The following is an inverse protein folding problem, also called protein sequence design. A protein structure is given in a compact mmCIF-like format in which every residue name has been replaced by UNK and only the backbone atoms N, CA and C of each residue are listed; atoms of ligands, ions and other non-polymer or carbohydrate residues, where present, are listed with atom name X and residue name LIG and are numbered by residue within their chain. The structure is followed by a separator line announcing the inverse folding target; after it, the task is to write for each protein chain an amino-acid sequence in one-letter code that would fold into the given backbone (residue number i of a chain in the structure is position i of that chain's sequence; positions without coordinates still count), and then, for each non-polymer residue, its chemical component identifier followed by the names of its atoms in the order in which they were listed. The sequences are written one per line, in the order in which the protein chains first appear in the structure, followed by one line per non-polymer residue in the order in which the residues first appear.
data_IF_933017621961
#
_entry.id   IF_933017621961
#
_cell.length_a   1.000
_cell.length_b   1.000
_cell.length_c   1.000
_cell.angle_alpha   90.00
_cell.angle_beta   90.00
_cell.angle_gamma   90.00
#
_symmetry.space_group_name_H-M   'P 1'
#
loop_
_entity.id
_entity.type
_entity.pdbx_description
1 polymer ?
#
# COMPACT_ATOMS: atom_id res chain seq x y z
N UNK A 1 19.62 11.78 -12.18
CA UNK A 1 19.13 12.29 -12.79
C UNK A 1 18.50 11.02 -13.13
N UNK A 2 17.08 10.72 -12.89
CA UNK A 2 16.63 9.40 -13.45
C UNK A 2 16.86 8.92 -14.47
N UNK A 3 17.11 7.51 -14.66
CA UNK A 3 17.32 7.32 -16.05
C UNK A 3 15.60 7.36 -16.44
N UNK A 4 14.85 6.56 -15.49
CA UNK A 4 13.42 6.75 -16.00
C UNK A 4 12.36 7.85 -15.64
N UNK A 5 11.83 8.74 -16.42
CA UNK A 5 11.14 9.29 -16.35
C UNK A 5 9.47 9.31 -17.10
N UNK A 6 8.43 9.73 -16.67
CA UNK A 6 7.46 9.60 -16.92
C UNK A 6 6.49 10.86 -17.09
N UNK A 7 6.03 11.33 -18.11
CA UNK A 7 5.07 12.56 -18.51
C UNK A 7 3.79 12.24 -17.50
N UNK A 8 3.45 13.34 -16.41
CA UNK A 8 2.58 13.53 -15.94
C UNK A 8 1.24 13.13 -16.53
N UNK A 9 0.64 13.30 -17.83
CA UNK A 9 -0.26 12.61 -18.58
C UNK A 9 0.09 11.13 -18.47
N UNK A 10 1.26 10.53 -18.86
CA UNK A 10 1.22 9.12 -18.85
C UNK A 10 0.97 8.47 -17.38
N UNK A 11 1.42 9.36 -16.34
CA UNK A 11 0.97 8.51 -15.32
C UNK A 11 -0.15 8.68 -14.89
N UNK A 12 -1.14 9.13 -14.89
CA UNK A 12 -2.31 9.74 -14.77
C UNK A 12 -3.09 8.60 -15.77
N UNK A 13 -2.81 8.24 -17.06
CA UNK A 13 -3.43 7.73 -18.00
C UNK A 13 -3.51 5.58 -17.08
N UNK A 14 -4.38 5.27 -16.72
CA UNK A 14 -4.43 3.66 -16.34
C UNK A 14 -4.14 2.51 -17.15
N UNK A 15 -4.77 3.35 -18.64
CA UNK A 15 -3.81 2.17 -19.42
C UNK A 15 -2.47 1.92 -19.99
N UNK A 16 -1.47 3.27 -19.56
CA UNK A 16 -0.25 3.58 -19.40
C UNK A 16 0.26 2.71 -18.28
N UNK A 17 -0.24 3.04 -16.84
CA UNK A 17 0.58 3.11 -15.63
C UNK A 17 -0.13 1.60 -14.88
N UNK A 18 -1.14 1.40 -15.29
CA UNK A 18 -1.27 -0.11 -15.06
C UNK A 18 -0.43 -1.06 -14.85
N UNK A 19 0.00 -0.94 -16.50
CA UNK A 19 1.22 -2.09 -17.27
C UNK A 19 2.92 -2.23 -16.59
N UNK A 20 2.84 -0.85 -15.80
CA UNK A 20 4.06 -0.54 -15.16
C UNK A 20 4.09 -0.89 -13.80
N UNK A 21 5.09 -1.81 -13.75
CA UNK A 21 5.06 -2.15 -11.91
C UNK A 21 6.63 -1.89 -11.63
N UNK A 22 6.59 -2.22 -10.06
CA UNK A 22 8.29 -1.71 -9.61
C UNK A 22 8.42 -2.83 -8.15
N UNK A 23 9.04 -3.49 -8.35
CA UNK A 23 9.64 -4.39 -7.33
C UNK A 23 10.53 -3.97 -6.53
N UNK A 24 10.66 -4.09 -5.18
CA UNK A 24 12.29 -3.98 -4.37
C UNK A 24 12.01 -4.72 -3.63
N UNK A 25 13.40 -5.64 -3.26
CA UNK A 25 13.42 -6.87 -2.64
C UNK A 25 14.67 -6.29 -1.35
N UNK A 26 14.60 -7.07 -0.26
CA UNK A 26 15.72 -7.44 0.48
C UNK A 26 16.78 -8.69 0.70
N UNK A 27 17.53 -8.58 2.07
CA UNK A 27 18.46 -9.80 2.06
C UNK A 27 17.44 -10.34 2.91
N UNK A 28 16.61 -10.39 3.65
CA UNK A 28 15.49 -11.26 4.24
C UNK A 28 14.44 -11.72 3.25
N UNK A 29 14.63 -11.82 2.12
CA UNK A 29 13.49 -12.65 1.17
C UNK A 29 12.58 -12.09 1.41
N UNK A 30 12.43 -10.75 1.62
CA UNK A 30 11.17 -9.97 1.28
C UNK A 30 10.81 -9.22 0.35
N UNK A 31 9.66 -8.65 -0.44
CA UNK A 31 9.67 -7.93 -1.05
C UNK A 31 8.52 -7.10 -1.18
N UNK A 32 8.65 -5.66 -1.73
CA UNK A 32 7.03 -5.06 -1.88
C UNK A 32 7.37 -4.83 -3.75
N UNK A 33 5.92 -4.71 -4.35
CA UNK A 33 5.51 -5.10 -5.49
C UNK A 33 4.42 -4.52 -5.97
N UNK A 34 4.01 -3.64 -6.95
CA UNK A 34 2.68 -2.55 -7.14
C UNK A 34 2.60 -2.17 -8.43
N UNK A 35 1.90 -1.28 -9.42
CA UNK A 35 2.24 -0.40 -10.53
C UNK A 35 2.53 1.11 -9.84
N UNK A 36 3.10 1.46 -10.89
CA UNK A 36 3.77 3.30 -10.67
C UNK A 36 2.43 4.04 -9.92
N UNK A 37 1.35 3.74 -9.86
CA UNK A 37 0.02 4.17 -9.60
C UNK A 37 -0.13 4.04 -8.27
N UNK A 38 -0.08 2.49 -7.76
CA UNK A 38 -0.24 2.17 -6.32
C UNK A 38 -1.21 1.31 -6.80
N UNK A 39 -2.21 1.02 -7.86
CA UNK A 39 -2.78 -0.06 -8.14
C UNK A 39 -2.67 -1.61 -7.98
N UNK A 40 -2.71 -2.33 -7.26
CA UNK A 40 -2.50 -3.73 -7.09
C UNK A 40 -2.98 -4.50 -8.28
N UNK A 41 -2.26 -4.77 -9.42
CA UNK A 41 -2.75 -5.79 -10.33
C UNK A 41 -2.92 -6.72 -10.31
N UNK A 42 -1.87 -7.48 -9.73
CA UNK A 42 -1.45 -9.33 -9.10
C UNK A 42 -2.19 -9.43 -8.10
N UNK A 43 -2.32 -10.48 -7.44
CA UNK A 43 -2.57 -11.12 -6.10
C UNK A 43 -0.78 -11.36 -5.44
N UNK A 44 -0.05 -11.10 -6.28
CA UNK A 44 1.56 -10.94 -5.91
C UNK A 44 2.08 -9.30 -5.44
N UNK A 45 1.32 -8.61 -5.81
CA UNK A 45 1.51 -7.40 -5.47
C UNK A 45 1.29 -7.18 -4.38
N UNK A 46 1.77 -6.22 -3.43
CA UNK A 46 1.67 -5.70 -1.61
C UNK A 46 3.10 -5.22 -1.57
N UNK A 47 2.54 -4.69 -0.06
CA UNK A 47 3.87 -3.43 0.85
C UNK A 47 4.77 -4.46 1.16
N UNK A 48 4.63 -5.54 2.24
CA UNK A 48 5.43 -6.24 2.31
C UNK A 48 4.53 -7.50 2.44
N UNK A 49 5.48 -8.28 1.94
CA UNK A 49 5.16 -9.71 1.49
C UNK A 49 6.59 -10.41 1.87
N UNK A 50 6.73 -11.16 2.83
CA UNK A 50 7.66 -12.24 3.65
C UNK A 50 7.89 -13.34 3.81
N UNK A 51 9.04 -14.28 3.90
CA UNK A 51 8.79 -15.50 4.30
C UNK A 51 8.09 -15.81 5.66
N UNK A 52 7.20 -16.91 6.01
CA UNK A 52 6.88 -16.98 7.24
C UNK A 52 7.31 -18.88 8.08
N UNK A 53 8.56 -18.82 8.36
CA UNK A 53 8.87 -19.63 8.75
C UNK A 53 7.66 -20.74 9.76
N UNK A 54 6.97 -20.77 10.34
CA UNK A 54 5.61 -21.37 10.65
C UNK A 54 4.71 -22.08 9.68
N UNK A 55 4.85 -21.33 8.54
CA UNK A 55 4.20 -21.49 7.32
C UNK A 55 4.58 -22.44 6.32
N UNK A 56 6.21 -23.36 6.78
CA UNK A 56 6.71 -23.68 5.80
C UNK A 56 8.05 -22.76 4.82
N UNK A 57 8.30 -21.90 5.63
CA UNK A 57 9.21 -20.62 4.65
C UNK A 57 8.46 -19.92 3.08
N UNK A 58 7.26 -20.47 3.36
CA UNK A 58 6.52 -19.89 1.78
C UNK A 58 6.46 -18.19 2.35
N UNK A 59 6.03 -17.60 1.25
CA UNK A 59 6.07 -16.31 1.12
C UNK A 59 4.34 -15.89 1.17
N UNK A 60 4.32 -14.54 2.13
CA UNK A 60 2.88 -14.54 2.47
C UNK A 60 3.00 -12.78 2.43
N UNK A 61 1.63 -12.34 1.60
CA UNK A 61 1.06 -11.04 1.99
C UNK A 61 0.98 -10.47 3.05
N UNK A 62 1.25 -9.76 4.07
CA UNK A 62 0.78 -9.55 4.99
C UNK A 62 0.26 -8.09 5.44
N UNK A 63 1.04 -7.52 4.71
CA UNK A 63 0.20 -5.72 4.24
C UNK A 63 0.23 -5.32 2.80
N UNK A 64 -1.53 -5.47 2.28
CA UNK A 64 -1.08 -5.28 0.83
C UNK A 64 -1.27 -3.62 0.21
N UNK A 65 -1.81 -2.82 1.02
CA UNK A 65 -1.96 -1.31 0.30
C UNK A 65 -1.73 -0.33 1.68
N UNK A 66 -1.76 0.80 1.82
CA UNK A 66 -2.03 1.69 2.42
C UNK A 66 -2.29 2.75 1.71
N UNK A 67 -3.92 3.42 2.32
CA UNK A 67 -4.58 3.99 1.85
C UNK A 67 -4.27 5.53 2.51
N UNK A 68 -3.96 6.17 1.74
CA UNK A 68 -3.83 7.81 2.71
C UNK A 68 -4.24 9.05 2.51
N UNK A 69 -5.35 9.47 3.37
CA UNK A 69 -5.83 10.88 2.90
C UNK A 69 -5.61 11.74 3.61
N UNK A 70 -5.29 12.64 2.81
CA UNK A 70 -4.94 13.99 3.21
C UNK A 70 -5.92 14.93 3.49
N UNK A 71 -6.08 15.24 5.02
CA UNK A 71 -6.90 15.72 5.71
C UNK A 71 -6.91 17.47 5.91
N UNK A 72 -7.93 18.25 5.34
CA UNK A 72 -7.34 19.98 5.84
C UNK A 72 -8.84 19.98 6.07
N UNK A 73 -9.22 20.76 7.37
CA UNK A 73 -10.31 20.71 7.53
C UNK A 73 -11.70 20.31 7.22
N UNK A 74 -12.64 21.00 6.32
CA UNK A 74 -13.48 19.97 5.72
C UNK A 74 -13.27 19.21 4.72
N UNK A 75 -12.32 19.19 4.29
CA UNK A 75 -11.41 18.53 2.86
C UNK A 75 -10.90 17.75 2.93
N UNK A 76 -11.36 16.29 2.30
CA UNK A 76 -10.36 15.12 2.58
C UNK A 76 -10.01 14.50 0.99
N UNK A 77 -8.64 14.38 0.55
CA UNK A 77 -8.19 13.83 -0.58
C UNK A 77 -7.45 12.51 -0.43
N UNK A 78 -8.02 11.67 -0.69
CA UNK A 78 -7.79 10.20 -0.63
C UNK A 78 -6.67 9.81 -2.20
N UNK A 79 -5.55 9.66 -1.54
CA UNK A 79 -4.49 9.35 -3.23
C UNK A 79 -4.04 7.92 -3.03
N UNK A 80 -5.01 7.01 -2.77
CA UNK A 80 -5.29 5.33 -3.18
C UNK A 80 -6.10 4.89 -3.93
N UNK A 81 -5.88 4.03 -4.73
CA UNK A 81 -6.24 3.59 -6.10
C UNK A 81 -6.70 2.25 -5.92
N UNK A 82 -8.07 1.37 -6.01
CA UNK A 82 -8.19 -0.06 -6.28
C UNK A 82 -8.98 -0.29 -7.29
N UNK A 83 -9.30 -1.00 -7.99
CA UNK A 83 -9.88 -1.35 -9.07
C UNK A 83 -11.31 -2.59 -8.92
N UNK A 84 -12.37 -2.46 -9.03
CA UNK A 84 -13.58 -3.00 -8.87
C UNK A 84 -14.02 -3.41 -10.52
N UNK A 85 -15.10 -4.44 -9.80
CA UNK A 85 -15.49 -4.78 -11.20
C UNK A 85 -16.24 -3.78 -12.47
N UNK A 86 -15.72 -4.05 -13.50
CA UNK A 86 -15.68 -3.34 -15.08
C UNK A 86 -14.84 -2.19 -14.63
N UNK A 87 -14.97 -0.91 -15.59
CA UNK A 87 -13.98 0.25 -15.43
C UNK A 87 -14.48 0.99 -14.14
N UNK A 88 -14.28 0.51 -12.80
CA UNK A 88 -14.56 1.19 -11.82
C UNK A 88 -13.50 1.33 -10.55
N UNK A 89 -12.75 2.40 -10.83
CA UNK A 89 -11.64 2.57 -9.61
C UNK A 89 -11.85 3.63 -8.55
N UNK A 90 -11.63 3.17 -7.73
CA UNK A 90 -12.25 3.81 -6.28
C UNK A 90 -11.08 3.67 -5.04
N UNK A 91 -10.32 4.96 -4.38
CA UNK A 91 -10.82 6.03 -4.63
C UNK A 91 -9.77 5.99 -6.21
N UNK A 92 -9.79 7.77 -6.87
CA UNK A 92 -9.06 7.77 -7.69
C UNK A 92 -8.00 8.51 -7.53
N UNK A 93 -7.13 8.11 -6.52
CA UNK A 93 -6.03 9.08 -6.04
C UNK A 93 -4.75 8.94 -7.17
N UNK A 94 -4.79 8.23 -7.61
CA UNK A 94 -4.03 8.25 -9.51
C UNK A 94 -4.18 9.85 -9.96
N UNK A 95 -4.77 10.48 -10.15
CA UNK A 95 -5.09 11.37 -10.56
C UNK A 95 -4.25 12.73 -9.98
N UNK A 96 -4.13 12.55 -8.61
CA UNK A 96 -3.27 13.85 -7.78
C UNK A 96 -1.87 12.96 -8.30
N UNK A 97 -1.25 12.35 -8.49
CA UNK A 97 -0.01 12.06 -8.59
C UNK A 97 0.64 12.61 -9.73
N UNK A 98 1.99 13.41 -9.65
CA UNK A 98 2.74 14.38 -10.27
C UNK A 98 3.91 13.72 -10.83
N UNK A 99 4.09 12.77 -10.06
CA UNK A 99 5.86 12.39 -10.64
C UNK A 99 6.08 11.52 -9.56
N UNK A 100 6.68 10.37 -10.25
CA UNK A 100 7.01 8.83 -9.84
C UNK A 100 8.60 8.82 -10.39
N UNK A 101 9.78 8.92 -9.09
CA UNK A 101 11.22 8.72 -9.35
C UNK A 101 11.38 7.69 -8.64
N UNK A 102 12.13 6.62 -8.91
CA UNK A 102 13.31 5.56 -8.78
C UNK A 102 14.83 5.56 -8.78
N UNK A 103 15.34 6.61 -8.18
CA UNK A 103 16.74 6.68 -8.66
C UNK A 103 17.58 6.18 -7.03
N UNK A 104 17.10 6.78 -5.79
CA UNK A 104 17.30 6.23 -4.57
C UNK A 104 16.28 5.14 -3.55
N UNK A 105 15.52 6.03 -3.31
CA UNK A 105 14.11 5.19 -2.95
C UNK A 105 13.01 5.91 -3.73
N UNK A 106 12.56 4.84 -4.19
CA UNK A 106 10.66 5.16 -4.99
C UNK A 106 10.45 5.97 -4.17
N UNK A 107 10.22 6.97 -5.10
CA UNK A 107 8.64 8.20 -4.20
C UNK A 107 8.27 8.35 -5.33
N UNK A 108 7.09 9.01 -4.66
CA UNK A 108 5.78 9.73 -5.62
C UNK A 108 5.55 10.99 -5.36
N UNK A 109 5.66 12.19 -6.02
CA UNK A 109 4.68 13.43 -5.81
C UNK A 109 3.42 13.25 -6.03
N UNK A 110 2.25 13.74 -5.07
CA UNK A 110 1.15 13.77 -4.89
C UNK A 110 0.80 15.82 -4.64
N UNK A 111 0.24 16.36 -5.54
CA UNK A 111 -0.33 17.17 -5.36
C UNK A 111 -2.03 17.03 -5.34
N UNK A 112 -2.63 18.06 -4.17
CA UNK A 112 -3.83 17.76 -3.72
C UNK A 112 -4.54 18.71 -2.95
N UNK A 113 -4.84 19.68 -3.36
CA UNK A 113 -5.08 20.48 -3.61
C UNK A 113 -4.20 21.54 -3.30
N UNK A 114 -3.96 22.68 -2.32
CA UNK A 114 -2.94 23.46 -2.04
C UNK A 114 -1.52 22.62 -1.34
N UNK A 115 -1.42 20.93 -1.18
CA UNK A 115 -0.05 20.34 -0.26
C UNK A 115 0.11 19.72 -1.45
N UNK A 116 1.52 19.70 -1.58
CA UNK A 116 2.78 18.50 -1.91
C UNK A 116 3.05 17.41 -0.87
N UNK A 117 2.28 16.64 -1.50
CA UNK A 117 3.21 15.42 -0.59
C UNK A 117 3.99 14.41 -1.31
N UNK A 118 4.97 14.03 -0.64
CA UNK A 118 6.24 13.27 -0.85
C UNK A 118 5.41 12.06 -0.27
N UNK A 119 6.02 11.18 -0.84
CA UNK A 119 6.10 9.51 -0.51
C UNK A 119 6.75 8.93 -0.94
N UNK A 120 7.72 8.08 -0.06
CA UNK A 120 9.11 7.27 -0.25
C UNK A 120 8.71 5.52 0.45
N UNK A 121 9.20 4.56 -0.17
CA UNK A 121 9.18 3.41 0.06
C UNK A 121 10.58 2.71 0.28
N UNK A 122 11.18 2.19 1.47
CA UNK A 122 12.06 1.35 1.71
C UNK A 122 11.66 0.00 2.50
N UNK A 123 12.19 -1.06 2.17
CA UNK A 123 12.17 -2.08 2.76
C UNK A 123 13.68 -2.23 3.46
N UNK A 124 13.84 -2.63 4.59
CA UNK A 124 15.20 -2.59 5.54
C UNK A 124 15.76 -4.36 5.01
N UNK A 125 16.92 -3.97 5.40
CA UNK A 125 18.17 -4.80 4.17
C UNK A 125 18.15 -6.23 4.91
N UNK A 126 17.35 -6.21 6.04
CA UNK A 126 17.85 -7.84 7.05
C UNK A 126 17.20 -8.04 7.65
N UNK A 127 15.87 -7.12 7.86
CA UNK A 127 14.95 -7.40 8.36
C UNK A 127 13.16 -7.68 7.39
N UNK A 128 12.52 -8.24 7.89
CA UNK A 128 11.00 -8.30 7.01
C UNK A 128 10.09 -6.83 7.70
N UNK A 129 10.73 -5.88 7.03
CA UNK A 129 10.47 -4.51 7.71
C UNK A 129 10.33 -3.73 6.38
N UNK A 130 9.36 -2.95 6.05
CA UNK A 130 8.93 -1.50 5.38
C UNK A 130 8.73 -0.28 6.27
N UNK A 131 9.63 0.33 5.69
CA UNK A 131 9.26 1.63 6.23
C UNK A 131 8.52 2.89 4.98
N UNK A 132 7.66 3.41 5.60
CA UNK A 132 6.99 4.22 4.93
C UNK A 132 7.35 5.67 5.16
N UNK A 133 7.81 6.80 4.58
CA UNK A 133 7.90 7.73 4.50
C UNK A 133 6.80 9.37 3.85
N UNK A 134 6.62 9.89 4.77
CA UNK A 134 5.80 10.82 4.53
C UNK A 134 5.99 12.17 4.39
N UNK A 135 6.27 12.80 3.52
CA UNK A 135 7.31 14.11 3.59
C UNK A 135 5.49 15.61 2.54
N UNK A 136 5.62 15.96 3.86
CA UNK A 136 4.78 17.72 2.79
C UNK A 136 5.91 18.70 2.40
N UNK A 137 5.87 18.72 1.02
CA UNK A 137 6.95 19.56 0.67
C UNK A 137 6.10 20.99 0.40
N UNK A 138 5.15 21.27 0.49
CA UNK A 138 4.40 22.50 0.21
C UNK A 138 2.53 22.26 0.81
N UNK A 139 2.92 23.38 1.91
CA UNK A 139 1.13 23.09 2.41
C UNK A 139 1.12 25.00 2.74
N UNK A 140 -0.33 25.34 2.59
CA UNK A 140 -0.66 26.40 3.32
C UNK A 140 -1.24 26.73 4.74
N UNK A 141 -1.00 25.30 5.27
CA UNK A 141 -1.68 25.31 6.43
C UNK A 141 -1.23 23.54 7.19
N UNK A 142 -1.06 23.66 8.78
CA UNK A 142 -1.18 22.14 9.35
C UNK A 142 -2.25 21.34 8.41
N UNK A 143 -1.35 19.91 8.22
CA UNK A 143 -2.42 18.70 8.06
C UNK A 143 -2.61 17.95 8.43
N UNK A 144 -3.93 16.68 8.35
CA UNK A 144 -3.92 15.88 8.94
C UNK A 144 -3.71 14.65 7.88
N UNK A 145 -2.99 13.62 8.39
CA UNK A 145 -2.99 12.28 7.31
C UNK A 145 -3.76 11.33 8.07
N UNK A 146 -4.73 10.98 7.22
CA UNK A 146 -5.11 9.62 7.90
C UNK A 146 -4.80 8.44 7.20
N UNK A 147 -4.69 7.33 8.02
CA UNK A 147 -3.84 6.07 7.39
C UNK A 147 -4.68 4.77 6.94
N UNK A 148 -4.44 4.54 6.38
CA UNK A 148 -5.95 2.81 6.46
C UNK A 148 -5.07 1.89 5.98
N UNK A 149 -4.18 0.73 6.59
CA UNK A 149 -3.84 -0.25 6.54
C UNK A 149 -4.97 -1.48 5.76
N UNK A 150 -4.30 -2.21 4.69
CA UNK A 150 -4.81 -3.17 4.22
C UNK A 150 -4.50 -4.53 4.64
N UNK A 151 -4.48 -5.08 5.48
CA UNK A 151 -3.94 -6.75 5.75
C UNK A 151 -4.50 -7.90 4.95
N UNK A 152 -3.33 -8.64 4.73
CA UNK A 152 -3.84 -9.67 3.83
C UNK A 152 -3.89 -10.77 4.87
N UNK A 153 -2.77 -11.17 4.89
CA UNK A 153 -2.52 -12.01 5.94
C UNK A 153 -2.38 -13.79 4.82
N UNK A 154 -1.94 -13.77 3.89
CA UNK A 154 -2.51 -14.66 2.84
C UNK A 154 -1.47 -15.10 1.93
N UNK A 155 -1.14 -16.34 1.24
CA UNK A 155 -0.49 -17.07 0.71
C UNK A 155 -0.16 -15.72 -0.69
N UNK A 156 1.23 -15.95 -1.07
CA UNK A 156 1.30 -15.19 -2.81
C UNK A 156 0.46 -16.05 -3.85
N UNK A 157 0.17 -16.93 -3.43
CA UNK A 157 -0.76 -18.00 -4.40
C UNK A 157 -2.27 -17.71 -4.36
N UNK A 158 -2.50 -16.85 -3.14
CA UNK A 158 -4.24 -17.32 -3.16
C UNK A 158 -4.47 -15.67 -2.85
N UNK A 159 -5.94 -16.05 -3.09
CA UNK A 159 -6.57 -14.43 -2.39
C UNK A 159 -7.19 -14.67 -1.49
N UNK A 160 -7.92 -14.18 -0.63
CA UNK A 160 -8.42 -13.98 0.74
C UNK A 160 -9.99 -13.22 0.06
N UNK A 161 -11.40 -13.68 0.91
CA UNK A 161 -11.67 -13.34 0.90
C UNK A 161 -12.77 -12.98 2.29
N UNK A 162 -13.83 -12.03 3.16
CA UNK A 162 -14.54 -11.65 4.66
C UNK A 162 -14.82 -13.19 4.75
N UNK A 163 -14.25 -13.56 5.75
CA UNK A 163 -14.65 -14.93 6.28
C UNK A 163 -14.29 -15.28 7.94
N UNK A 164 -15.13 -15.80 8.37
CA UNK A 164 -14.83 -15.71 10.32
C UNK A 164 -14.15 -16.03 10.83
N UNK A 165 -12.58 -16.61 9.88
CA UNK A 165 -11.86 -17.40 11.01
C UNK A 165 -10.80 -16.12 11.44
N UNK A 166 -10.96 -15.00 10.50
CA UNK A 166 -10.26 -13.55 10.71
C UNK A 166 -10.16 -12.99 12.07
N UNK A 167 -9.21 -13.11 12.68
CA UNK A 167 -9.21 -12.08 13.91
C UNK A 167 -8.49 -10.64 13.92
N UNK A 168 -10.18 -10.03 14.04
CA UNK A 168 -9.66 -8.56 14.22
C UNK A 168 -9.23 -7.78 14.99
N UNK A 169 -9.40 -8.24 16.38
CA UNK A 169 -8.59 -7.82 17.49
C UNK A 169 -6.98 -7.36 17.22
N UNK A 170 -6.80 -6.20 17.99
CA UNK A 170 -5.34 -5.33 17.87
C UNK A 170 -4.78 -5.35 19.77
N UNK A 171 -3.31 -5.27 19.28
CA UNK A 171 -2.62 -4.76 20.67
C UNK A 171 -1.86 -3.37 20.71
N UNK A 172 -2.26 -2.71 21.63
CA UNK A 172 -1.49 -1.35 21.33
C UNK A 172 -0.16 -1.56 21.82
N UNK A 173 0.74 -0.90 21.14
CA UNK A 173 2.36 -0.46 21.16
C UNK A 173 2.59 0.74 21.14
N UNK A 174 4.15 1.48 21.22
CA UNK A 174 4.35 2.50 21.73
C UNK A 174 4.16 3.05 19.94
N UNK A 175 3.52 3.65 20.04
CA UNK A 175 3.21 4.69 18.66
C UNK A 175 2.44 3.88 17.46
N UNK A 176 1.99 2.80 18.00
CA UNK A 176 0.64 2.14 16.99
C UNK A 176 0.47 0.60 17.79
N UNK A 177 0.22 0.08 16.68
CA UNK A 177 -0.70 -1.49 17.21
C UNK A 177 -0.08 -2.42 16.37
N UNK A 178 -0.22 -4.01 16.40
CA UNK A 178 -0.13 -4.99 16.26
C UNK A 178 -1.18 -5.72 16.05
N UNK A 179 -1.08 -6.56 15.05
CA UNK A 179 -2.29 -7.26 14.97
C UNK A 179 -1.58 -8.61 13.96
N UNK A 180 -2.62 -9.89 14.85
CA UNK A 180 -2.07 -11.38 14.24
C UNK A 180 -3.65 -11.77 13.60
N UNK A 181 -3.72 -11.91 12.38
CA UNK A 181 -5.32 -12.31 11.26
C UNK A 181 -5.15 -13.49 11.52
N UNK A 182 -4.65 -14.20 11.37
CA UNK A 182 -4.38 -15.91 11.52
C UNK A 182 -4.06 -16.83 12.20
N UNK A 183 -4.36 -17.84 12.88
CA UNK A 183 -3.07 -18.59 13.72
C UNK A 183 -1.69 -19.19 12.66
N UNK A 184 -0.67 -19.27 12.99
CA UNK A 184 0.62 -19.41 12.70
C UNK A 184 1.17 -18.37 11.81
N UNK A 185 0.74 -17.34 11.54
CA UNK A 185 1.26 -15.93 11.24
C UNK A 185 2.11 -15.16 12.55
N UNK A 186 2.98 -14.52 11.72
CA UNK A 186 3.48 -13.69 13.12
C UNK A 186 3.05 -12.19 13.12
N UNK A 187 3.00 -11.18 14.06
CA UNK A 187 2.32 -10.36 14.60
C UNK A 187 3.31 -9.13 13.67
N UNK A 188 2.11 -8.64 12.62
CA UNK A 188 2.38 -7.18 12.26
C UNK A 188 2.25 -5.75 12.71
N UNK A 189 3.44 -5.08 13.10
CA UNK A 189 3.78 -4.52 13.76
C UNK A 189 3.38 -3.13 13.14
N UNK A 190 2.51 -2.45 13.11
CA UNK A 190 2.23 -0.90 12.43
C UNK A 190 2.44 0.16 12.99
N UNK A 191 3.96 0.91 13.22
CA UNK A 191 4.14 1.87 13.91
C UNK A 191 4.57 3.34 13.45
N UNK A 192 4.53 4.23 14.13
CA UNK A 192 4.78 5.51 13.45
C UNK A 192 6.22 5.89 14.02
N UNK A 193 6.86 7.46 13.61
CA UNK A 193 7.73 7.89 14.25
C UNK A 193 7.31 8.96 15.72
N UNK A 194 5.89 8.93 15.63
CA UNK A 194 5.29 10.13 16.52
C UNK A 194 3.71 9.32 17.00
N UNK A 195 3.62 9.90 18.32
CA UNK A 195 2.01 9.18 18.63
C UNK A 195 1.14 9.24 17.77
N UNK A 196 0.54 8.58 17.56
CA UNK A 196 -0.95 8.64 16.59
C UNK A 196 -2.15 8.20 16.86
N UNK A 197 -3.18 8.57 16.60
CA UNK A 197 -4.08 7.83 17.36
C UNK A 197 -4.62 7.20 16.29
N UNK A 198 -5.12 5.51 16.93
CA UNK A 198 -5.94 4.26 16.18
C UNK A 198 -7.36 4.37 16.01
N UNK A 199 -7.87 4.20 15.18
CA UNK A 199 -9.32 4.09 15.29
C UNK A 199 -9.43 2.42 14.78
N UNK A 200 -10.45 1.66 15.83
CA UNK A 200 -10.57 0.60 15.43
C UNK A 200 -11.88 0.25 14.76
N UNK A 201 -11.69 -0.15 12.95
CA UNK A 201 -12.88 -0.12 11.88
C UNK A 201 -12.18 -1.98 11.75
N UNK A 202 -12.51 -2.31 11.71
CA UNK A 202 -12.21 -4.00 11.20
C UNK A 202 -13.02 -4.18 10.26
N UNK A 203 -13.13 -3.57 9.01
CA UNK A 203 -13.86 -4.02 7.79
C UNK A 203 -13.33 -4.59 6.98
N UNK A 204 -14.09 -5.39 6.22
CA UNK A 204 -13.65 -6.43 5.40
C UNK A 204 -13.86 -5.57 3.65
N UNK A 205 -12.68 -4.92 2.77
CA UNK A 205 -12.77 -4.33 1.82
C UNK A 205 -13.29 -5.30 0.86
N UNK A 206 -14.43 -5.08 -0.30
CA UNK A 206 -14.85 -6.42 -0.91
C UNK A 206 -14.66 -5.98 -2.22
N UNK A 207 -14.79 -7.11 -3.11
CA UNK A 207 -15.03 -6.63 -4.72
C UNK A 207 -13.76 -6.00 -5.25
N UNK A 208 -12.53 -6.43 -4.16
CA UNK A 208 -11.31 -5.68 -4.95
C UNK A 208 -11.05 -6.75 -6.31
N UNK A 209 -10.76 -6.09 -7.29
CA UNK A 209 -9.98 -7.09 -8.63
C UNK A 209 -8.58 -6.85 -8.96
N UNK A 210 -8.03 -7.95 -9.45
CA UNK A 210 -6.55 -7.64 -10.03
C UNK A 210 -6.78 -7.75 -11.46
N UNK A 211 -6.74 -6.82 -12.10
CA UNK A 211 -6.77 -6.94 -13.71
C UNK A 211 -5.96 -8.16 -14.24
N UNK A 212 -4.81 -8.50 -14.03
CA UNK A 212 -3.75 -9.57 -14.41
C UNK A 212 -3.90 -10.81 -13.95
N UNK A 213 -4.64 -11.24 -13.17
CA UNK A 213 -5.12 -11.94 -12.56
C UNK A 213 -6.80 -12.59 -13.54
N UNK A 214 -7.46 -11.42 -13.90
CA UNK A 214 -8.73 -11.91 -14.77
C UNK A 214 -7.77 -12.39 -16.17
N UNK A 215 -6.95 -11.44 -16.46
CA UNK A 215 -6.47 -11.77 -17.49
C UNK A 215 -5.94 -13.55 -18.08
N UNK A 216 -5.51 -13.57 -16.71
CA UNK A 216 -4.99 -15.18 -16.51
C UNK A 216 -5.94 -15.92 -16.41
N UNK A 217 -7.38 -15.52 -16.44
CA UNK A 217 -8.76 -16.57 -16.07
C UNK A 217 -8.60 -16.87 -15.24
N UNK A 218 -8.25 -16.23 -13.56
CA UNK A 218 -8.70 -16.56 -12.46
C UNK A 218 -9.15 -15.03 -12.01
N UNK A 219 -9.91 -14.93 -10.39
CA UNK A 219 -10.49 -14.43 -9.85
C UNK A 219 -9.77 -12.55 -9.57
#
# INVERSE_FOLDING_TARGET
MSYIKFEKAQIVNLEFSLGREIIRTNRAGSYASTTIVECNTRKYHGLLICPVDELGGGRFVLLSALDVTVVNNDKSFNIGIRKYKGDYYSPKGHKYLEDFGTESIPERLFRVGNVLLKMERLLVHYEEQLLVRYTILEASESMKLQIRPFLAFRSIHDLTHANLAANTKIEQVKNGIKSKMYEGFPSLHMQFSTEAEFIHVPDWYLGVEYIEEQKRGYD
#
